data_IF_271162840204
#
_entry.id   IF_271162840204
#
_cell.length_a   1.000
_cell.length_b   1.000
_cell.length_c   1.000
_cell.angle_alpha   90.00
_cell.angle_beta   90.00
_cell.angle_gamma   90.00
#
_symmetry.space_group_name_H-M   'P 1'
#
loop_
_entity.id
_entity.type
_entity.pdbx_description
1 polymer ?
#
# COMPACT_ATOMS: atom_id res chain seq x y z
N UNK A 1 -12.55 -9.86 5.54
CA UNK A 1 -13.12 -11.43 5.51
C UNK A 1 -12.05 -12.41 6.19
N UNK A 2 -12.44 -13.51 6.82
CA UNK A 2 -11.64 -14.69 8.00
C UNK A 2 -11.39 -15.86 7.13
N UNK A 3 -10.68 -16.51 7.20
CA UNK A 3 -10.78 -18.11 6.75
C UNK A 3 -10.36 -18.78 7.70
N UNK A 4 -11.54 -19.84 8.24
CA UNK A 4 -11.37 -20.60 9.74
C UNK A 4 -10.39 -21.38 9.53
N UNK A 5 -9.56 -22.22 10.31
CA UNK A 5 -9.17 -23.25 10.45
C UNK A 5 -9.68 -24.75 9.50
N UNK A 6 -11.12 -24.72 9.70
CA UNK A 6 -11.92 -25.59 9.28
C UNK A 6 -12.48 -25.20 7.59
N UNK A 7 -11.94 -24.14 7.05
CA UNK A 7 -12.02 -23.82 5.86
C UNK A 7 -13.15 -22.79 5.74
N UNK A 8 -14.13 -22.25 6.59
CA UNK A 8 -14.99 -21.36 6.17
C UNK A 8 -14.42 -19.92 5.92
N UNK A 9 -15.50 -19.55 5.68
CA UNK A 9 -15.33 -17.91 5.10
C UNK A 9 -15.85 -16.42 5.83
N UNK A 10 -15.97 -15.96 6.91
CA UNK A 10 -16.29 -14.97 7.72
C UNK A 10 -16.57 -14.26 6.96
N UNK A 11 -17.30 -12.87 6.71
CA UNK A 11 -17.28 -11.65 6.23
C UNK A 11 -17.28 -11.06 7.65
N UNK A 12 -16.25 -10.30 8.27
CA UNK A 12 -16.21 -10.08 9.42
C UNK A 12 -16.58 -8.14 9.13
N UNK A 13 -16.07 -7.25 8.20
CA UNK A 13 -16.11 -6.10 7.90
C UNK A 13 -16.29 -5.75 6.90
N UNK A 14 -17.08 -4.11 6.62
CA UNK A 14 -17.00 -3.90 5.29
C UNK A 14 -16.94 -2.07 5.74
N UNK A 15 -16.07 -2.10 4.40
CA UNK A 15 -15.78 -0.18 3.86
C UNK A 15 -16.63 0.20 2.81
N UNK A 16 -17.64 1.37 2.98
CA UNK A 16 -18.15 1.59 2.07
C UNK A 16 -17.49 2.70 1.19
N UNK A 17 -16.29 2.73 1.22
CA UNK A 17 -15.32 3.95 0.43
C UNK A 17 -14.01 2.73 -0.41
N UNK A 18 -12.72 3.24 -1.26
CA UNK A 18 -11.66 2.98 -1.58
C UNK A 18 -11.09 2.70 -0.10
N UNK A 19 -10.49 1.58 -0.37
CA UNK A 19 -9.80 0.88 1.16
C UNK A 19 -8.25 0.66 1.23
N UNK A 20 -7.47 1.11 2.43
CA UNK A 20 -6.11 0.60 2.43
C UNK A 20 -5.63 -0.59 1.46
N UNK A 21 -6.86 -1.43 2.04
CA UNK A 21 -5.99 -2.71 1.41
C UNK A 21 -6.07 -2.90 0.18
N UNK A 22 -6.78 -2.16 -1.10
CA UNK A 22 -6.57 -2.36 -2.13
C UNK A 22 -5.82 -1.12 -3.10
N UNK A 23 -4.43 -0.39 -1.91
CA UNK A 23 -3.55 0.46 -2.82
C UNK A 23 -2.65 0.02 -3.49
N UNK A 24 -2.46 -1.68 -3.40
CA UNK A 24 -2.29 -1.90 -4.47
C UNK A 24 -2.38 -1.67 -5.64
N UNK A 25 -3.60 -1.44 -6.08
CA UNK A 25 -4.40 -1.58 -7.30
C UNK A 25 -3.41 -0.11 -8.20
N UNK A 26 -3.17 1.00 -7.66
CA UNK A 26 -2.71 1.92 -8.41
C UNK A 26 -1.39 1.44 -9.41
N UNK A 27 -0.55 0.16 -8.70
CA UNK A 27 0.32 -0.21 -9.70
C UNK A 27 0.13 -1.21 -10.21
N UNK A 28 -0.99 -2.26 -9.30
CA UNK A 28 -0.94 -3.71 -9.86
C UNK A 28 -2.12 -4.42 -10.86
N UNK A 29 -2.34 -3.38 -10.70
CA UNK A 29 -4.04 -3.34 -11.44
C UNK A 29 -4.35 -2.21 -12.91
N UNK A 30 -4.93 -3.01 -13.88
CA UNK A 30 -5.14 -2.11 -15.47
C UNK A 30 -5.94 -0.94 -14.33
N UNK A 31 -6.85 -0.89 -13.68
CA UNK A 31 -8.05 -0.08 -13.20
C UNK A 31 -7.70 0.49 -11.45
N UNK A 32 -6.89 1.27 -11.43
CA UNK A 32 -7.21 1.04 -9.65
C UNK A 32 -8.66 1.40 -9.37
N UNK A 33 -8.92 1.06 -7.71
CA UNK A 33 -9.91 1.42 -7.14
C UNK A 33 -10.57 2.69 -6.73
N UNK A 34 -9.85 3.62 -7.08
CA UNK A 34 -10.11 5.26 -7.41
C UNK A 34 -10.94 5.57 -8.37
N UNK A 35 -10.19 4.76 -9.69
CA UNK A 35 -10.95 5.26 -10.99
C UNK A 35 -11.74 4.18 -10.79
N UNK A 36 -12.07 3.05 -10.06
CA UNK A 36 -12.78 2.32 -10.34
C UNK A 36 -14.26 2.94 -9.37
N UNK A 37 -13.79 3.28 -8.45
CA UNK A 37 -14.74 4.17 -7.44
C UNK A 37 -15.83 5.01 -8.39
N UNK A 38 -14.42 5.93 -8.99
CA UNK A 38 -15.44 7.06 -9.94
C UNK A 38 -16.84 6.45 -11.10
N UNK A 39 -15.60 5.72 -11.48
CA UNK A 39 -16.45 5.19 -12.63
C UNK A 39 -18.08 4.96 -12.19
N UNK A 40 -18.16 3.95 -10.53
CA UNK A 40 -19.40 3.62 -10.02
C UNK A 40 -20.22 4.84 -9.82
N UNK A 41 -19.57 5.76 -9.66
CA UNK A 41 -20.71 6.80 -8.51
C UNK A 41 -21.08 7.89 -10.01
N UNK A 42 -20.19 7.66 -10.75
CA UNK A 42 -20.85 8.40 -12.00
C UNK A 42 -21.82 7.58 -13.25
N UNK A 43 -21.88 5.96 -12.88
CA UNK A 43 -22.46 5.25 -13.44
C UNK A 43 -21.83 5.14 -15.01
N UNK A 44 -20.31 4.79 -15.11
CA UNK A 44 -19.72 4.90 -16.22
C UNK A 44 -18.94 3.31 -16.82
N UNK A 45 -19.01 2.28 -17.53
CA UNK A 45 -18.23 1.28 -17.51
C UNK A 45 -17.52 0.94 -17.14
N UNK A 46 -17.63 0.03 -15.90
CA UNK A 46 -16.24 -0.07 -15.18
C UNK A 46 -15.40 -1.09 -15.57
N UNK A 47 -13.79 -0.48 -15.16
CA UNK A 47 -12.99 -0.79 -15.69
C UNK A 47 -12.82 -2.17 -15.39
N UNK A 48 -11.06 -2.41 -16.12
CA UNK A 48 -10.68 -4.01 -16.03
C UNK A 48 -9.64 -4.18 -14.86
N UNK A 49 -10.30 -4.78 -13.66
CA UNK A 49 -9.67 -5.47 -12.93
C UNK A 49 -8.41 -6.91 -12.52
N UNK A 50 -8.55 -6.83 -14.16
CA UNK A 50 -7.20 -7.68 -14.09
C UNK A 50 -5.97 -6.79 -13.60
N UNK A 51 -4.95 -8.47 -13.11
CA UNK A 51 -3.77 -7.66 -12.16
C UNK A 51 -2.74 -7.55 -13.65
N UNK A 52 -1.73 -6.55 -13.33
CA UNK A 52 -1.04 -6.20 -14.25
C UNK A 52 0.61 -6.58 -14.48
N UNK A 53 0.89 -7.24 -13.06
CA UNK A 53 1.67 -7.91 -12.03
C UNK A 53 1.74 -8.71 -11.07
N UNK A 54 2.45 -8.96 -9.89
CA UNK A 54 1.93 -9.71 -8.30
C UNK A 54 2.75 -8.08 -7.92
N UNK A 55 1.78 -7.73 -6.97
CA UNK A 55 1.93 -6.30 -6.38
C UNK A 55 2.13 -6.68 -4.52
N UNK A 56 2.40 -6.04 -3.95
CA UNK A 56 2.97 -6.00 -2.22
C UNK A 56 3.11 -4.95 -2.01
N UNK A 57 1.87 -4.71 -1.32
CA UNK A 57 1.98 -2.83 -0.25
C UNK A 57 2.38 -3.22 1.43
N UNK A 58 2.88 -2.54 1.47
CA UNK A 58 3.36 -1.90 2.54
C UNK A 58 2.81 -0.20 3.02
N UNK A 59 2.64 -0.34 4.69
CA UNK A 59 2.12 1.23 4.93
C UNK A 59 3.59 1.82 5.97
N UNK A 60 3.47 2.67 5.16
CA UNK A 60 4.87 3.70 5.87
C UNK A 60 3.93 4.53 6.97
N UNK A 61 4.14 3.99 8.30
CA UNK A 61 4.03 4.45 9.57
C UNK A 61 4.78 5.47 10.33
N UNK A 62 4.70 6.13 10.96
CA UNK A 62 5.07 7.19 11.86
C UNK A 62 6.35 5.80 12.81
N UNK A 63 7.20 6.25 13.47
CA UNK A 63 8.04 5.44 14.37
C UNK A 63 8.15 5.27 15.63
N UNK A 64 7.97 4.47 16.58
CA UNK A 64 7.45 4.24 17.98
C UNK A 64 9.02 5.78 18.29
N UNK A 65 7.93 6.62 19.63
CA UNK A 65 9.19 7.48 20.34
C UNK A 65 9.55 8.77 19.61
N UNK A 66 8.61 8.90 18.19
CA UNK A 66 8.99 10.14 17.38
C UNK A 66 7.27 10.50 17.50
N UNK A 67 8.24 12.29 17.54
CA UNK A 67 6.83 12.98 17.17
C UNK A 67 7.42 14.58 16.93
N UNK A 68 6.85 14.92 15.89
CA UNK A 68 7.56 16.01 15.01
C UNK A 68 7.48 16.31 13.85
N UNK A 69 7.74 17.49 12.52
CA UNK A 69 8.42 17.14 11.34
C UNK A 69 8.29 15.71 10.88
N UNK A 70 7.87 15.56 9.96
CA UNK A 70 8.07 14.04 9.29
C UNK A 70 9.78 14.30 8.56
N UNK A 71 10.36 13.45 9.05
CA UNK A 71 11.98 12.79 8.30
C UNK A 71 11.59 11.57 7.63
N UNK A 72 12.17 11.24 6.62
CA UNK A 72 12.12 10.25 6.06
C UNK A 72 13.85 9.51 5.79
N UNK A 73 14.03 8.49 6.51
CA UNK A 73 15.21 7.67 6.59
C UNK A 73 15.30 6.46 5.62
N UNK A 74 15.99 6.01 4.41
CA UNK A 74 16.19 5.09 3.96
C UNK A 74 15.41 5.63 2.55
N UNK A 75 14.64 6.48 2.19
CA UNK A 75 14.05 6.67 0.91
C UNK A 75 14.61 6.59 -0.39
N UNK A 76 15.42 7.61 -0.51
CA UNK A 76 16.73 7.58 -1.28
C UNK A 76 17.17 6.25 -2.01
N UNK A 77 17.56 5.42 -0.70
CA UNK A 77 17.95 3.72 -1.38
C UNK A 77 16.69 3.21 -1.79
N UNK A 78 15.40 2.92 -1.42
CA UNK A 78 14.62 2.52 -1.87
C UNK A 78 13.89 3.13 -2.98
N UNK A 79 13.87 4.06 -3.84
CA UNK A 79 13.91 5.12 -4.99
C UNK A 79 14.48 4.58 -6.51
N UNK A 80 15.41 3.99 -5.98
CA UNK A 80 16.11 3.49 -6.52
C UNK A 80 16.08 1.95 -6.89
N UNK A 81 15.29 1.24 -6.41
CA UNK A 81 14.88 -0.26 -6.97
C UNK A 81 13.87 -0.44 -7.77
N UNK A 82 13.91 -1.27 -8.56
CA UNK A 82 13.39 -1.74 -9.98
C UNK A 82 11.77 -2.11 -9.00
N UNK A 83 10.69 -1.51 -9.73
CA UNK A 83 9.44 -2.22 -9.14
C UNK A 83 9.04 -1.75 -7.71
N UNK A 84 9.83 -0.60 -7.13
CA UNK A 84 9.32 -0.24 -6.21
C UNK A 84 8.58 1.81 -6.16
N UNK A 85 7.45 1.87 -5.76
CA UNK A 85 6.50 2.79 -5.90
C UNK A 85 6.18 3.51 -4.32
N UNK A 86 6.60 4.64 -4.43
CA UNK A 86 6.52 5.33 -3.18
C UNK A 86 5.18 6.21 -3.03
N UNK A 87 4.87 6.18 -2.04
CA UNK A 87 3.42 6.72 -2.48
C UNK A 87 3.17 7.62 -0.78
N UNK A 88 3.83 9.21 -0.84
CA UNK A 88 3.52 9.66 0.42
C UNK A 88 2.42 10.89 0.73
N UNK A 89 1.99 10.62 1.81
CA UNK A 89 0.59 11.84 2.03
C UNK A 89 0.60 13.03 2.36
N UNK A 90 1.74 13.77 1.90
CA UNK A 90 1.99 15.41 2.27
C UNK A 90 1.83 15.41 3.80
N UNK A 91 2.05 14.96 4.70
CA UNK A 91 1.67 15.06 5.90
C UNK A 91 3.12 15.74 6.57
N UNK A 92 2.86 16.79 6.98
CA UNK A 92 4.00 17.79 7.45
C UNK A 92 4.34 17.02 9.05
N UNK A 93 3.66 16.48 9.67
CA UNK A 93 4.08 16.28 11.16
C UNK A 93 3.75 14.24 10.92
N UNK A 94 4.94 14.03 11.38
CA UNK A 94 4.89 12.16 11.93
C UNK A 94 4.32 12.28 13.63
N UNK A 95 3.66 11.06 14.21
CA UNK A 95 3.60 10.49 15.29
C UNK A 95 3.40 9.29 15.34
N UNK A 96 4.01 8.86 16.33
CA UNK A 96 4.23 7.00 16.21
C UNK A 96 2.62 6.09 15.68
N UNK A 97 3.16 5.98 14.95
CA UNK A 97 1.90 4.47 14.30
C UNK A 97 0.95 5.33 13.14
N UNK A 98 1.20 6.44 12.82
CA UNK A 98 0.55 7.56 12.56
C UNK A 98 0.74 6.93 10.99
N UNK A 99 -0.34 6.82 9.97
CA UNK A 99 0.48 6.86 8.29
C UNK A 99 0.38 7.78 7.45
N UNK A 100 1.90 7.91 7.00
CA UNK A 100 2.76 8.76 6.60
C UNK A 100 2.66 8.39 5.27
N UNK A 101 2.69 7.35 4.37
CA UNK A 101 2.69 6.75 3.31
C UNK A 101 2.06 5.20 3.21
N UNK A 102 2.28 4.86 1.35
CA UNK A 102 2.42 3.24 1.50
C UNK A 102 3.74 3.25 0.23
N UNK A 103 4.12 2.02 0.42
CA UNK A 103 4.94 1.76 -0.75
C UNK A 103 4.50 0.56 -1.54
N UNK A 104 4.27 0.41 -2.67
CA UNK A 104 3.84 -0.35 -3.28
C UNK A 104 4.98 -1.63 -4.20
N UNK A 105 5.55 -2.65 -4.24
CA UNK A 105 6.63 -3.64 -4.64
C UNK A 105 5.84 -4.10 -6.15
N UNK A 106 6.40 -4.10 -7.30
CA UNK A 106 6.18 -4.65 -8.26
C UNK A 106 6.98 -6.00 -8.45
N UNK A 107 6.65 -7.27 -9.03
CA UNK A 107 7.38 -7.95 -9.27
C UNK A 107 6.91 -9.12 -10.13
N UNK A 108 7.42 -9.99 -11.30
CA UNK A 108 7.04 -10.87 -12.41
C UNK A 108 6.70 -12.29 -11.01
N UNK A 109 8.08 -12.23 -10.13
CA UNK A 109 7.70 -13.52 -9.21
C UNK A 109 7.12 -12.93 -7.82
N UNK A 110 6.55 -13.39 -7.00
CA UNK A 110 5.61 -12.54 -6.08
C UNK A 110 6.75 -13.02 -4.99
N UNK A 111 7.26 -13.76 -4.27
CA UNK A 111 8.23 -14.01 -4.02
C UNK A 111 9.27 -13.09 -3.16
N UNK A 112 9.87 -12.73 -4.63
CA UNK A 112 10.64 -11.44 -4.84
C UNK A 112 10.17 -10.21 -3.87
N UNK A 113 9.00 -10.03 -4.56
CA UNK A 113 7.80 -8.95 -4.17
C UNK A 113 7.69 -8.92 -2.89
N UNK A 114 7.51 -9.77 -2.26
CA UNK A 114 7.10 -10.16 -1.05
C UNK A 114 8.92 -10.50 -0.38
N UNK A 115 9.78 -10.60 -0.60
CA UNK A 115 11.45 -9.82 0.04
C UNK A 115 11.93 -9.24 -0.12
N UNK A 116 11.64 -8.48 -1.42
CA UNK A 116 11.83 -6.77 -1.27
C UNK A 116 11.22 -5.64 -0.09
N UNK A 117 9.51 -6.06 -0.17
CA UNK A 117 8.56 -5.44 0.72
C UNK A 117 9.58 -5.60 2.15
N UNK A 118 10.44 -6.74 2.87
CA UNK A 118 10.48 -7.27 4.13
C UNK A 118 12.18 -6.31 4.08
N UNK A 119 12.53 -6.36 3.61
CA UNK A 119 13.61 -5.48 3.29
C UNK A 119 13.33 -3.76 3.30
N UNK A 120 12.77 -3.50 2.34
CA UNK A 120 11.83 -1.92 2.47
C UNK A 120 11.74 -1.66 4.22
N UNK A 121 10.61 -2.13 4.36
CA UNK A 121 9.93 -2.14 5.62
C UNK A 121 11.55 -1.88 6.94
N UNK A 122 12.36 -2.60 6.68
CA UNK A 122 13.45 -2.52 7.78
C UNK A 122 14.49 -1.49 7.04
N UNK A 123 14.37 -1.07 6.33
CA UNK A 123 15.14 0.08 5.87
C UNK A 123 14.19 1.42 5.62
N UNK A 124 13.26 1.63 5.71
CA UNK A 124 12.75 2.73 5.52
C UNK A 124 12.34 2.84 6.72
N UNK A 125 12.45 4.29 7.75
CA UNK A 125 11.53 4.87 8.42
C UNK A 125 11.08 6.16 8.98
N UNK A 126 10.41 6.34 9.43
CA UNK A 126 8.96 7.60 9.27
C UNK A 126 9.60 8.35 10.98
N UNK A 127 10.56 9.26 11.27
CA UNK A 127 11.05 9.93 12.20
C UNK A 127 10.84 11.41 12.15
N UNK A 128 11.18 12.08 13.20
CA UNK A 128 10.85 13.32 13.78
C UNK A 128 12.35 13.98 13.84
#
# INVERSE_FOLDING_TARGET
MFLTKDGEILVNELAPRPHNSGHHTIEGNFVSQFEQHLRAIFNLPLGDIRLVSNAVMINLLGEPGFEGPAVYEGLNDVLKMDGVYVHLYGKKFTKPFRKMGHITIIDEIREKAIEKARMIQETVKVKA
#
